data_IF_753501447607
#
_entry.id   IF_753501447607
#
_cell.length_a   1.000
_cell.length_b   1.000
_cell.length_c   1.000
_cell.angle_alpha   90.00
_cell.angle_beta   90.00
_cell.angle_gamma   90.00
#
_symmetry.space_group_name_H-M   'P 1'
#
loop_
_entity.id
_entity.type
_entity.pdbx_description
1 polymer ?
#
# COMPACT_ATOMS: atom_id res chain seq x y z
N UNK A 1 8.98 -6.66 0.10
CA UNK A 1 7.91 -5.71 0.93
C UNK A 1 8.97 -4.71 0.00
N UNK A 2 8.23 -3.70 -0.30
CA UNK A 2 8.41 -2.26 -0.63
C UNK A 2 8.05 -1.37 0.87
N UNK A 3 8.57 -1.22 1.47
CA UNK A 3 8.19 -0.21 2.94
C UNK A 3 8.18 1.46 2.39
N UNK A 4 7.48 1.89 3.59
CA UNK A 4 7.62 3.43 3.43
C UNK A 4 8.81 4.16 3.16
N UNK A 5 9.94 4.01 4.09
CA UNK A 5 11.38 4.28 3.43
C UNK A 5 11.51 4.09 2.08
N UNK A 6 11.48 2.85 1.67
CA UNK A 6 12.08 2.79 0.34
C UNK A 6 10.98 3.44 -0.83
N UNK A 7 9.93 3.72 -0.41
CA UNK A 7 9.15 4.33 -1.27
C UNK A 7 9.52 5.78 -1.36
N UNK A 8 9.41 6.17 -0.40
CA UNK A 8 9.83 8.11 -0.16
C UNK A 8 10.82 8.42 -1.23
N UNK A 9 12.02 7.56 -1.08
CA UNK A 9 13.52 7.59 -1.49
C UNK A 9 13.31 7.54 -2.82
N UNK A 10 12.67 6.32 -3.11
CA UNK A 10 12.35 6.33 -4.95
C UNK A 10 11.86 7.55 -4.95
N UNK A 11 10.46 8.22 -4.90
CA UNK A 11 9.61 9.14 -5.46
C UNK A 11 10.43 10.36 -5.24
N UNK A 12 11.71 10.36 -4.24
CA UNK A 12 12.09 11.97 -3.86
C UNK A 12 13.05 11.89 -5.24
N UNK A 13 14.00 10.71 -5.61
CA UNK A 13 14.91 10.40 -6.69
C UNK A 13 14.40 10.68 -7.78
N UNK A 14 13.17 10.01 -8.17
CA UNK A 14 12.32 9.87 -9.53
C UNK A 14 12.19 11.49 -10.30
N UNK A 15 11.95 12.17 -9.04
CA UNK A 15 11.97 13.71 -9.10
C UNK A 15 13.11 14.17 -9.29
N UNK A 16 14.54 13.92 -8.92
CA UNK A 16 15.93 14.43 -8.74
C UNK A 16 16.12 15.43 -7.67
N UNK A 17 15.67 15.17 -6.53
CA UNK A 17 15.73 16.21 -5.86
C UNK A 17 16.56 15.87 -4.65
N UNK A 18 16.96 16.64 -3.92
CA UNK A 18 17.96 16.49 -2.78
C UNK A 18 17.15 16.30 -2.26
N UNK A 19 17.56 16.06 -0.69
CA UNK A 19 16.89 16.36 0.85
C UNK A 19 16.53 17.30 1.28
N UNK A 20 17.36 18.59 1.03
CA UNK A 20 17.04 19.57 1.30
C UNK A 20 16.15 20.38 0.58
N UNK A 21 16.24 20.41 -0.76
CA UNK A 21 15.43 20.54 -2.00
C UNK A 21 13.51 20.13 -1.42
N UNK A 22 13.38 18.74 -1.27
CA UNK A 22 12.58 18.48 -0.43
C UNK A 22 12.15 19.00 0.14
N UNK A 23 12.57 19.19 1.75
CA UNK A 23 12.36 19.80 2.77
C UNK A 23 12.13 21.21 2.38
N UNK A 24 12.64 21.79 1.41
CA UNK A 24 12.31 23.60 1.41
C UNK A 24 11.27 23.82 0.25
N UNK A 25 10.79 22.73 -0.48
CA UNK A 25 9.46 22.57 -1.29
C UNK A 25 8.21 21.99 -0.04
N UNK A 26 8.36 21.39 0.43
CA UNK A 26 7.54 20.99 1.50
C UNK A 26 7.37 21.91 2.17
N UNK A 27 7.90 22.92 2.95
CA UNK A 27 7.58 23.87 4.10
C UNK A 27 7.14 24.79 3.03
N UNK A 28 7.36 25.69 1.78
CA UNK A 28 7.00 26.63 0.98
C UNK A 28 5.75 26.34 0.71
N UNK A 29 5.21 24.95 1.01
CA UNK A 29 3.17 24.51 0.20
C UNK A 29 2.68 23.82 1.72
N UNK A 30 3.35 23.58 2.76
CA UNK A 30 2.52 23.02 3.80
C UNK A 30 2.85 23.81 5.48
N UNK A 31 1.73 24.14 5.71
CA UNK A 31 1.72 24.00 7.55
C UNK A 31 2.96 23.19 8.03
N UNK A 32 2.74 22.22 8.22
CA UNK A 32 3.77 21.14 8.91
C UNK A 32 5.40 21.15 8.44
N UNK A 33 6.11 21.68 9.53
CA UNK A 33 7.81 21.81 9.12
C UNK A 33 8.20 20.30 8.76
N UNK A 34 9.38 20.52 7.64
CA UNK A 34 9.83 19.60 7.15
C UNK A 34 11.50 20.14 6.93
N UNK A 35 12.47 19.06 8.18
CA UNK A 35 13.81 19.19 8.72
C UNK A 35 14.09 17.28 7.29
N UNK A 36 15.62 18.44 6.86
CA UNK A 36 16.62 17.46 6.07
C UNK A 36 16.40 16.21 6.69
N UNK A 37 17.31 16.51 8.27
CA UNK A 37 17.53 15.58 8.65
C UNK A 37 16.22 14.41 9.62
N UNK A 38 15.07 15.10 9.16
CA UNK A 38 13.29 13.99 9.49
C UNK A 38 13.35 12.96 8.32
N UNK A 39 13.56 13.85 7.37
CA UNK A 39 13.61 13.16 5.64
C UNK A 39 14.45 12.35 5.63
N UNK A 40 15.63 12.47 5.29
CA UNK A 40 16.89 11.26 5.98
C UNK A 40 16.78 10.03 6.97
N UNK A 41 16.19 10.29 8.03
CA UNK A 41 15.64 9.34 9.06
C UNK A 41 14.57 8.69 8.55
N UNK A 42 13.44 9.41 8.01
CA UNK A 42 12.48 8.57 7.20
C UNK A 42 12.84 7.59 6.26
N UNK A 43 13.50 8.04 5.13
CA UNK A 43 14.62 7.27 4.33
C UNK A 43 15.05 6.18 4.21
N UNK A 44 15.74 5.88 5.70
CA UNK A 44 16.48 4.79 6.45
C UNK A 44 15.44 3.94 7.16
N UNK A 45 14.54 4.58 7.55
CA UNK A 45 13.57 3.51 8.34
C UNK A 45 13.86 3.72 9.78
N UNK A 46 14.73 4.99 10.37
CA UNK A 46 14.92 5.31 11.47
C UNK A 46 13.94 5.51 12.86
N UNK A 47 12.76 6.42 12.21
CA UNK A 47 12.16 6.97 12.29
C UNK A 47 10.77 6.72 11.29
N UNK A 48 9.48 7.05 11.64
CA UNK A 48 8.45 7.29 10.92
C UNK A 48 7.49 8.56 11.35
N UNK A 49 7.04 9.31 10.30
CA UNK A 49 6.48 10.52 9.97
C UNK A 49 5.18 10.83 10.61
N UNK A 50 4.74 12.00 11.00
CA UNK A 50 3.37 11.58 11.95
C UNK A 50 2.18 11.59 10.82
N UNK A 51 1.02 11.18 10.72
CA UNK A 51 0.15 11.31 10.19
C UNK A 51 0.40 12.42 9.05
N UNK A 52 0.03 13.68 9.83
CA UNK A 52 0.08 15.04 8.79
C UNK A 52 1.37 15.27 7.77
N UNK A 53 2.61 14.51 8.04
CA UNK A 53 3.86 14.98 7.41
C UNK A 53 3.58 13.98 6.31
N UNK A 54 3.17 12.47 6.53
CA UNK A 54 2.77 11.50 5.73
C UNK A 54 1.55 12.01 4.68
N UNK A 55 0.87 12.58 5.00
CA UNK A 55 -0.56 12.91 4.02
C UNK A 55 -0.01 14.16 3.47
N UNK A 56 0.84 14.99 3.61
CA UNK A 56 1.48 16.38 2.85
C UNK A 56 2.82 15.60 2.08
N UNK A 57 3.70 14.58 1.97
CA UNK A 57 4.03 14.13 1.41
C UNK A 57 3.57 13.06 0.18
N UNK A 58 2.15 12.32 0.94
CA UNK A 58 1.83 11.48 -0.57
C UNK A 58 0.59 12.45 -1.09
N UNK A 59 0.27 13.60 -0.80
CA UNK A 59 -0.10 15.07 -1.71
C UNK A 59 0.77 15.32 -2.31
N UNK A 60 2.05 15.93 -1.56
CA UNK A 60 3.55 16.56 -2.87
C UNK A 60 3.61 15.92 -4.08
N UNK A 61 3.46 14.56 -3.87
CA UNK A 61 3.86 13.24 -4.80
C UNK A 61 2.98 12.71 -5.59
N UNK A 62 1.54 13.43 -5.27
CA UNK A 62 0.54 12.59 -6.08
C UNK A 62 0.22 10.95 -6.16
N UNK A 63 0.30 10.95 -5.05
CA UNK A 63 0.29 9.34 -4.91
C UNK A 63 -0.73 9.23 -3.37
N UNK A 64 -1.58 8.24 -3.02
CA UNK A 64 -1.63 7.39 -2.27
C UNK A 64 -1.02 7.26 -0.64
N UNK A 65 -1.89 7.48 0.24
CA UNK A 65 -1.09 6.99 1.39
C UNK A 65 -0.89 5.62 1.71
N UNK A 66 -1.93 5.12 0.90
CA UNK A 66 -1.06 3.15 0.46
C UNK A 66 -0.29 2.89 -0.60
N UNK A 67 0.33 3.62 -0.93
CA UNK A 67 1.00 3.60 -2.46
C UNK A 67 2.22 3.95 -1.34
N UNK A 68 2.22 5.22 -0.96
CA UNK A 68 3.93 5.56 -0.30
C UNK A 68 3.83 4.81 0.79
N UNK A 69 2.94 4.03 1.93
CA UNK A 69 3.48 3.29 3.17
C UNK A 69 3.51 1.77 2.37
N UNK A 70 3.62 1.78 1.20
CA UNK A 70 3.81 0.23 0.67
C UNK A 70 2.97 -0.85 0.68
N UNK A 71 1.58 -0.36 0.94
CA UNK A 71 0.41 -1.46 1.52
C UNK A 71 -0.31 -1.76 0.36
N UNK A 72 -0.40 -1.03 -1.00
CA UNK A 72 -0.42 -1.55 -1.80
C UNK A 72 0.03 -3.83 -2.84
N UNK A 73 1.19 -3.22 -2.28
CA UNK A 73 2.05 -4.60 -2.13
C UNK A 73 1.28 -5.58 -1.59
N UNK A 74 0.66 -5.26 0.34
CA UNK A 74 -0.29 -6.18 1.03
C UNK A 74 -1.77 -5.90 0.27
N UNK A 75 -1.70 -7.10 -0.83
CA UNK A 75 -2.89 -7.82 -0.62
C UNK A 75 -3.71 -8.44 0.10
N UNK A 76 -4.71 -7.46 0.42
CA UNK A 76 -5.26 -8.32 1.37
C UNK A 76 -5.51 -9.82 0.54
N UNK A 77 -5.67 -10.78 0.69
CA UNK A 77 -6.46 -11.70 0.18
C UNK A 77 -7.94 -11.71 1.34
N UNK A 78 -8.79 -11.05 0.17
CA UNK A 78 -10.17 -11.10 0.64
C UNK A 78 -10.47 -12.07 0.11
N UNK A 79 -10.95 -13.20 1.02
CA UNK A 79 -11.53 -14.53 0.38
C UNK A 79 -12.61 -14.10 0.08
N UNK A 80 -13.03 -14.30 -1.32
CA UNK A 80 -14.32 -13.77 -2.19
C UNK A 80 -14.92 -15.45 -2.13
N UNK A 81 -16.42 -14.13 -0.66
CA UNK A 81 -16.84 -15.34 0.11
C UNK A 81 -18.03 -15.10 -0.63
N UNK A 82 -18.11 -16.55 -1.59
CA UNK A 82 -19.65 -16.67 -2.25
C UNK A 82 -20.71 -17.33 -1.69
N UNK A 83 -20.35 -18.11 -0.41
CA UNK A 83 -21.46 -18.52 0.39
C UNK A 83 -22.92 -17.22 0.86
N UNK A 84 -22.00 -16.22 1.00
CA UNK A 84 -23.00 -14.95 1.73
C UNK A 84 -24.00 -14.50 0.30
N UNK A 85 -23.16 -14.60 -0.62
CA UNK A 85 -24.33 -13.68 -1.85
C UNK A 85 -25.24 -15.07 -2.77
N UNK A 86 -24.89 -16.36 -2.35
CA UNK A 86 -25.49 -17.35 -2.99
C UNK A 86 -26.58 -18.03 -2.35
N UNK A 87 -26.96 -17.34 -0.91
CA UNK A 87 -27.45 -18.01 0.15
C UNK A 87 -29.27 -18.48 -0.58
N UNK A 88 -30.14 -19.28 -0.84
CA UNK A 88 -30.77 -20.22 -1.59
C UNK A 88 -30.94 -19.67 -2.92
N UNK A 89 -30.41 -19.37 -3.48
CA UNK A 89 -29.41 -19.19 -5.30
C UNK A 89 -29.45 -20.39 -5.89
N UNK A 90 -28.41 -21.69 -5.52
CA UNK A 90 -27.79 -22.63 -5.85
C UNK A 90 -29.31 -23.40 -5.22
N UNK A 91 -29.10 -25.13 -5.45
CA UNK A 91 -28.92 -26.33 -5.45
C UNK A 91 -28.56 -27.22 -4.55
N UNK A 92 -29.14 -27.77 -3.67
CA UNK A 92 -27.55 -28.84 -3.28
C UNK A 92 -27.01 -29.65 -4.20
N UNK A 93 -27.10 -29.79 -5.66
CA UNK A 93 -26.49 -30.17 -6.58
C UNK A 93 -25.53 -29.39 -7.35
N UNK A 94 -25.94 -28.09 -7.20
CA UNK A 94 -24.97 -27.41 -8.08
C UNK A 94 -23.79 -26.83 -6.70
N UNK A 95 -23.95 -26.87 -5.38
CA UNK A 95 -23.01 -26.91 -4.48
C UNK A 95 -21.98 -28.03 -4.56
N UNK A 96 -22.33 -29.47 -4.44
CA UNK A 96 -21.63 -30.79 -4.61
C UNK A 96 -20.88 -30.98 -5.80
N UNK A 97 -21.46 -30.22 -7.27
CA UNK A 97 -20.58 -30.04 -8.34
C UNK A 97 -19.49 -29.22 -7.77
N UNK A 98 -19.56 -27.72 -7.57
CA UNK A 98 -18.75 -26.91 -7.66
C UNK A 98 -17.60 -27.81 -6.61
N UNK A 99 -18.50 -28.38 -5.32
CA UNK A 99 -17.18 -29.02 -4.60
C UNK A 99 -16.00 -30.03 -5.39
N UNK A 100 -16.78 -30.60 -5.83
CA UNK A 100 -16.29 -31.94 -6.93
C UNK A 100 -15.01 -31.04 -7.82
N UNK A 101 -15.26 -29.88 -8.19
CA UNK A 101 -14.19 -29.04 -9.16
C UNK A 101 -13.22 -28.54 -8.60
N UNK A 102 -13.67 -28.37 -7.39
CA UNK A 102 -12.31 -27.39 -6.15
C UNK A 102 -11.33 -28.78 -5.49
N UNK A 103 -12.33 -30.05 -5.13
CA UNK A 103 -11.45 -31.25 -5.03
C UNK A 103 -10.24 -31.60 -6.30
N UNK A 104 -10.88 -31.72 -7.33
CA UNK A 104 -10.18 -31.89 -8.95
C UNK A 104 -8.89 -30.85 -8.73
N UNK A 105 -9.20 -29.59 -8.52
CA UNK A 105 -8.15 -28.62 -9.18
C UNK A 105 -6.97 -28.65 -7.84
N UNK A 106 -7.18 -28.86 -6.44
CA UNK A 106 -6.62 -29.35 -5.63
C UNK A 106 -5.58 -30.60 -5.68
N UNK A 107 -5.78 -31.54 -6.56
CA UNK A 107 -5.12 -32.17 -6.59
C UNK A 107 -4.31 -32.44 -7.74
N UNK A 108 -4.60 -31.48 -9.12
CA UNK A 108 -4.26 -31.37 -9.95
C UNK A 108 -2.90 -30.11 -10.00
N UNK A 109 -2.57 -29.64 -9.05
CA UNK A 109 -1.85 -28.85 -8.08
C UNK A 109 -0.66 -29.47 -7.23
N UNK A 110 -0.64 -30.80 -7.28
CA UNK A 110 0.01 -31.58 -6.54
C UNK A 110 0.55 -32.29 -6.99
#
# INVERSE_FOLDING_TARGET
>A
MTNFSDNLSKLRKSRNLSLKELSDRLNANYEVKFSKASIDRWEKGITSPSMDHASALAHYFNVSLDELSGLEEMKRSHPQTMAAHLEGELKQEDIDYIMSLVERFKNEDK
#
